data_IF_202034798727
#
_entry.id   IF_202034798727
#
_cell.length_a   1.000
_cell.length_b   1.000
_cell.length_c   1.000
_cell.angle_alpha   90.00
_cell.angle_beta   90.00
_cell.angle_gamma   90.00
#
_symmetry.space_group_name_H-M   'P 1'
#
loop_
_entity.id
_entity.type
_entity.pdbx_description
1 polymer ?
#
# COMPACT_ATOMS: atom_id res chain seq x y z
N UNK A 1 -2.77 23.39 -20.48
CA UNK A 1 -1.33 22.44 -20.84
C UNK A 1 -1.62 21.88 -22.17
N UNK A 2 -0.53 22.27 -23.37
CA UNK A 2 -0.34 21.33 -23.93
C UNK A 2 0.96 19.93 -23.63
N UNK A 3 -0.24 18.81 -23.78
CA UNK A 3 -0.04 17.80 -24.01
C UNK A 3 1.09 17.37 -24.73
N UNK A 4 2.14 17.33 -25.01
CA UNK A 4 3.51 17.38 -26.15
C UNK A 4 3.41 15.74 -26.17
N UNK A 5 2.75 16.09 -27.50
CA UNK A 5 3.14 14.65 -28.39
C UNK A 5 4.12 14.48 -29.00
N UNK A 6 4.66 13.53 -27.96
CA UNK A 6 6.10 13.62 -28.27
C UNK A 6 6.50 12.15 -29.27
N UNK A 7 6.45 12.35 -30.55
CA UNK A 7 7.24 10.69 -31.28
C UNK A 7 7.77 9.71 -30.53
N UNK A 8 7.28 8.63 -30.09
CA UNK A 8 8.02 8.07 -29.62
C UNK A 8 8.72 7.16 -30.82
N UNK A 9 9.62 6.75 -30.62
CA UNK A 9 10.73 5.59 -31.57
C UNK A 9 9.72 4.31 -31.50
N UNK A 10 10.36 3.86 -32.64
CA UNK A 10 8.98 2.56 -33.05
C UNK A 10 9.78 1.11 -31.82
N UNK A 11 10.72 1.51 -31.96
CA UNK A 11 12.33 0.63 -31.24
C UNK A 11 12.41 0.58 -29.88
N UNK A 12 11.27 1.71 -29.08
CA UNK A 12 10.33 1.41 -27.83
C UNK A 12 9.76 1.26 -28.05
N UNK A 13 8.87 1.72 -28.33
CA UNK A 13 7.21 1.15 -28.72
C UNK A 13 7.07 -0.39 -28.73
N UNK A 14 7.55 -1.41 -29.55
CA UNK A 14 7.65 -2.05 -29.61
C UNK A 14 8.02 -3.04 -28.63
N UNK A 15 9.00 -2.92 -27.54
CA UNK A 15 9.06 -3.07 -26.43
C UNK A 15 7.94 -2.93 -25.18
N UNK A 16 6.90 -2.40 -25.86
CA UNK A 16 5.85 -2.57 -24.89
C UNK A 16 4.56 -3.41 -25.05
N UNK A 17 5.04 -4.22 -24.46
CA UNK A 17 3.94 -5.97 -24.19
C UNK A 17 2.50 -5.80 -23.80
N UNK A 18 3.04 -5.48 -22.28
CA UNK A 18 1.77 -5.86 -21.09
C UNK A 18 1.45 -4.72 -20.80
N UNK A 19 2.39 -3.97 -20.49
CA UNK A 19 1.82 -2.43 -19.36
C UNK A 19 1.96 -1.55 -20.72
N UNK A 20 1.24 -1.44 -20.99
CA UNK A 20 0.51 -0.54 -22.62
C UNK A 20 0.12 0.96 -21.32
N UNK A 21 0.88 1.94 -21.55
CA UNK A 21 -0.01 3.13 -20.78
C UNK A 21 -0.50 4.08 -21.56
N UNK A 22 -1.95 4.04 -20.64
CA UNK A 22 -3.44 4.36 -21.38
C UNK A 22 -4.23 5.08 -20.71
N UNK A 23 -4.47 6.62 -21.22
CA UNK A 23 -5.68 7.06 -20.32
C UNK A 23 -6.83 5.92 -19.59
N UNK A 24 -7.03 6.69 -18.16
CA UNK A 24 -8.05 5.74 -17.48
C UNK A 24 -9.37 6.11 -18.20
N UNK A 25 -10.43 5.31 -18.51
CA UNK A 25 -11.78 5.61 -19.16
C UNK A 25 -12.28 4.27 -18.51
N UNK A 26 -13.61 4.96 -17.12
CA UNK A 26 -14.31 4.13 -16.30
C UNK A 26 -15.28 3.59 -17.06
N UNK A 27 -15.61 3.69 -18.16
CA UNK A 27 -16.95 3.21 -18.96
C UNK A 27 -16.34 1.90 -19.54
N UNK A 28 -15.15 1.61 -19.60
CA UNK A 28 -14.60 0.10 -20.37
C UNK A 28 -14.64 -0.84 -19.02
N UNK A 29 -14.47 -0.50 -18.29
CA UNK A 29 -14.66 -1.66 -17.06
C UNK A 29 -15.83 -2.62 -16.86
N UNK A 30 -15.23 -3.80 -16.81
CA UNK A 30 -16.26 -4.96 -17.16
C UNK A 30 -16.73 -4.49 -18.70
N UNK A 31 -16.47 -4.28 -19.66
CA UNK A 31 -16.84 -4.42 -20.70
C UNK A 31 -15.75 -5.23 -21.88
N UNK A 32 -15.96 -5.56 -22.87
CA UNK A 32 -15.09 -6.52 -23.77
C UNK A 32 -14.36 -5.64 -24.39
N UNK A 33 -14.48 -3.94 -24.26
CA UNK A 33 -13.47 -2.99 -24.67
C UNK A 33 -12.05 -2.78 -23.49
N UNK A 34 -12.27 -3.44 -22.72
CA UNK A 34 -11.07 -3.46 -21.66
C UNK A 34 -10.51 -4.88 -22.24
N UNK A 35 -8.96 -3.95 -22.14
CA UNK A 35 -7.78 -4.79 -22.58
C UNK A 35 -6.63 -5.25 -21.78
N UNK A 36 -6.66 -6.65 -20.77
CA UNK A 36 -5.99 -6.85 -20.02
C UNK A 36 -4.19 -6.40 -20.30
N UNK A 37 -3.70 -5.65 -20.99
CA UNK A 37 -2.49 -5.11 -21.39
C UNK A 37 -2.35 -4.03 -21.46
N UNK A 38 -3.48 -3.32 -21.05
CA UNK A 38 -3.85 -1.57 -20.74
C UNK A 38 -3.52 -1.46 -19.66
N UNK A 39 -2.97 -0.44 -18.87
CA UNK A 39 -2.87 0.03 -17.62
C UNK A 39 -3.39 1.57 -17.89
N UNK A 40 -3.85 1.78 -16.26
CA UNK A 40 -3.07 3.21 -16.51
C UNK A 40 -2.66 3.82 -14.93
N UNK A 41 -1.94 5.09 -14.67
CA UNK A 41 -1.00 5.46 -13.72
C UNK A 41 -2.07 6.76 -12.83
N UNK A 42 -1.83 6.86 -11.81
CA UNK A 42 -2.68 7.84 -10.90
C UNK A 42 -1.62 8.56 -9.76
N UNK A 43 -1.52 9.82 -9.84
CA UNK A 43 -1.26 10.65 -8.89
C UNK A 43 -1.95 10.48 -7.81
N UNK A 44 -1.82 10.40 -6.63
CA UNK A 44 -2.29 9.85 -4.93
C UNK A 44 -3.75 10.75 -5.03
N UNK A 45 -3.81 11.77 -5.27
CA UNK A 45 -4.96 12.66 -5.32
C UNK A 45 -5.83 12.25 -6.29
N UNK A 46 -5.59 12.00 -7.20
CA UNK A 46 -6.33 11.16 -8.51
C UNK A 46 -7.14 9.66 -8.21
N UNK A 47 -6.18 9.11 -7.68
CA UNK A 47 -6.67 7.80 -7.15
C UNK A 47 -7.32 7.95 -5.59
N UNK A 48 -7.61 8.98 -5.38
CA UNK A 48 -8.65 8.67 -4.16
C UNK A 48 -9.89 9.27 -4.67
N UNK A 49 -9.72 9.69 -5.53
CA UNK A 49 -11.30 9.82 -6.16
C UNK A 49 -12.03 8.69 -6.29
N UNK A 50 -11.18 6.84 -6.48
CA UNK A 50 -12.09 5.99 -7.08
C UNK A 50 -11.86 5.08 -5.81
N UNK A 51 -10.85 5.62 -4.60
CA UNK A 51 -10.47 4.25 -3.59
C UNK A 51 -11.81 4.88 -2.12
N UNK A 52 -12.72 5.33 -2.82
CA UNK A 52 -14.01 5.55 -1.52
C UNK A 52 -15.05 4.81 -1.46
N UNK A 53 -16.01 4.84 -0.46
CA UNK A 53 -17.28 4.19 -0.73
C UNK A 53 -18.30 4.16 -2.09
N UNK A 54 -18.12 4.98 -2.81
CA UNK A 54 -18.73 5.12 -4.17
C UNK A 54 -18.15 4.45 -5.12
N UNK A 55 -17.04 4.32 -5.80
CA UNK A 55 -15.94 3.83 -6.34
C UNK A 55 -15.23 3.01 -6.15
N UNK A 56 -14.65 2.61 -4.74
CA UNK A 56 -14.23 1.50 -4.63
C UNK A 56 -14.39 -0.03 -5.50
N UNK A 57 -15.81 -0.08 -5.28
CA UNK A 57 -15.95 -1.86 -6.08
C UNK A 57 -15.39 -1.66 -7.28
N UNK A 58 -16.18 -0.30 -7.90
CA UNK A 58 -16.05 -0.43 -9.33
C UNK A 58 -14.27 -0.39 -9.86
N UNK A 59 -13.30 0.19 -8.79
CA UNK A 59 -12.36 0.10 -9.48
C UNK A 59 -11.47 -0.52 -8.94
N UNK A 60 -11.52 -1.52 -7.88
CA UNK A 60 -11.50 -3.17 -7.89
C UNK A 60 -11.76 -4.23 -8.61
N UNK A 61 -13.09 -3.74 -9.78
CA UNK A 61 -13.28 -4.59 -10.85
C UNK A 61 -12.23 -4.37 -12.20
N UNK A 62 -11.98 -2.94 -11.70
CA UNK A 62 -10.47 -2.48 -13.20
C UNK A 62 -9.26 -3.19 -12.49
N UNK A 63 -8.88 -3.40 -11.68
CA UNK A 63 -7.25 -4.14 -11.21
C UNK A 63 -7.81 -5.29 -11.03
N UNK A 64 -9.07 -6.09 -11.33
CA UNK A 64 -8.88 -7.59 -11.44
C UNK A 64 -8.40 -8.13 -13.09
N UNK A 65 -8.66 -7.05 -13.65
CA UNK A 65 -8.39 -7.18 -15.15
C UNK A 65 -7.10 -6.86 -15.33
N UNK A 66 -7.03 -5.31 -15.10
CA UNK A 66 -5.66 -4.66 -15.70
C UNK A 66 -5.02 -3.66 -14.72
N UNK A 67 -3.62 -3.39 -14.86
CA UNK A 67 -2.66 -2.88 -13.85
C UNK A 67 -3.50 -1.30 -13.29
N UNK A 68 -3.03 -0.97 -12.09
CA UNK A 68 -3.06 0.80 -11.71
C UNK A 68 -1.89 1.14 -10.99
N UNK A 69 -0.74 1.71 -11.44
CA UNK A 69 0.31 2.08 -10.85
C UNK A 69 -0.22 3.41 -10.12
N UNK A 70 -0.37 4.06 -8.31
CA UNK A 70 -0.05 4.67 -7.87
C UNK A 70 0.85 5.68 -7.88
N UNK A 71 0.91 6.79 -7.30
CA UNK A 71 2.40 7.29 -7.24
C UNK A 71 2.77 8.59 -6.27
N UNK A 72 3.09 9.03 -5.39
CA UNK A 72 3.26 9.98 -4.90
C UNK A 72 2.82 11.74 -5.34
N UNK A 73 2.05 12.58 -5.24
CA UNK A 73 1.85 14.31 -5.84
C UNK A 73 3.33 14.50 -5.79
N UNK A 74 3.44 15.49 -6.83
CA UNK A 74 4.70 16.27 -7.08
C UNK A 74 5.09 17.58 -5.70
N UNK A 75 3.89 17.78 -4.84
CA UNK A 75 3.74 18.54 -4.03
C UNK A 75 4.74 17.85 -2.84
N UNK A 76 5.01 16.74 -2.88
CA UNK A 76 5.34 15.98 -1.74
C UNK A 76 7.15 15.97 -1.68
N UNK A 77 7.85 17.64 -2.00
CA UNK A 77 9.39 17.81 -2.34
C UNK A 77 9.84 16.81 -1.01
N UNK A 78 9.41 16.86 0.33
CA UNK A 78 10.08 15.72 1.40
C UNK A 78 9.92 14.50 1.35
N UNK A 79 9.94 13.89 -0.11
CA UNK A 79 9.58 12.41 -0.25
C UNK A 79 8.85 11.49 0.21
N UNK A 80 7.86 12.46 1.10
CA UNK A 80 7.20 11.81 1.91
C UNK A 80 6.21 11.14 1.50
N UNK A 81 5.87 10.14 2.00
CA UNK A 81 4.88 8.69 1.54
C UNK A 81 2.87 8.75 1.92
N UNK A 82 2.52 8.98 0.99
CA UNK A 82 0.80 8.72 0.97
C UNK A 82 0.54 6.97 1.74
N UNK A 83 -0.62 7.30 2.27
CA UNK A 83 -1.50 5.66 2.97
C UNK A 83 -1.49 4.50 1.81
N UNK A 84 -0.53 4.05 1.58
CA UNK A 84 -1.00 2.64 0.88
C UNK A 84 -2.22 1.71 0.87
N UNK A 85 -2.68 1.46 2.07
CA UNK A 85 -3.73 0.43 2.30
C UNK A 85 -5.30 0.87 1.33
N UNK A 86 -5.73 1.71 1.68
CA UNK A 86 -6.58 2.40 0.36
C UNK A 86 -6.76 2.06 -0.76
N UNK A 87 -5.28 1.92 -1.61
CA UNK A 87 -5.18 2.02 -2.81
C UNK A 87 -4.87 -0.19 -2.60
N UNK A 88 -4.29 -0.76 -2.26
CA UNK A 88 -4.30 -1.89 -1.77
C UNK A 88 -5.89 -2.73 -1.28
N UNK A 89 -6.62 -2.20 -0.54
CA UNK A 89 -7.67 -2.69 -0.60
C UNK A 89 -8.76 -2.93 -2.02
N UNK A 90 -8.41 -1.60 -2.49
CA UNK A 90 -9.53 -1.42 -3.79
C UNK A 90 -8.59 -2.04 -5.32
N UNK A 91 -7.46 -3.16 -4.51
CA UNK A 91 -6.74 -3.90 -5.42
C UNK A 91 -5.42 -3.48 -6.39
N UNK A 92 -5.34 -2.35 -6.39
CA UNK A 92 -4.72 -1.71 -6.98
C UNK A 92 -3.15 -2.57 -6.77
N UNK A 93 -1.92 -2.95 -7.59
CA UNK A 93 -1.08 -3.54 -7.70
C UNK A 93 0.57 -2.94 -7.57
N UNK A 94 0.64 -1.99 -8.18
CA UNK A 94 1.75 -0.80 -8.38
C UNK A 94 1.31 0.46 -7.09
N UNK A 95 1.44 -0.32 -6.35
CA UNK A 95 1.32 1.38 -4.99
C UNK A 95 3.04 1.90 -5.18
N UNK A 96 3.19 2.84 -5.55
CA UNK A 96 4.81 3.15 -5.63
C UNK A 96 4.97 4.19 -4.64
N UNK A 97 6.30 3.93 -3.64
CA UNK A 97 6.25 4.59 -2.29
C UNK A 97 8.26 5.01 -2.98
N UNK A 98 8.18 6.06 -1.79
CA UNK A 98 9.83 6.70 -2.06
C UNK A 98 10.83 5.67 -0.87
N UNK A 99 11.22 5.11 -1.58
CA UNK A 99 11.94 3.57 -0.55
C UNK A 99 12.90 4.43 0.63
N UNK A 100 13.60 5.57 -0.60
CA UNK A 100 14.62 6.77 0.70
C UNK A 100 13.84 6.84 1.70
N UNK A 101 12.60 7.03 2.34
CA UNK A 101 11.92 7.88 3.22
C UNK A 101 11.39 6.83 4.36
N UNK A 102 12.15 6.38 5.53
CA UNK A 102 11.66 5.29 6.21
C UNK A 102 10.54 5.76 7.33
N UNK A 103 9.47 6.35 6.74
CA UNK A 103 7.89 6.22 7.14
C UNK A 103 6.93 5.46 7.72
N UNK A 104 6.14 6.15 8.04
CA UNK A 104 5.01 4.73 8.56
C UNK A 104 4.79 3.98 7.46
N UNK A 105 4.36 4.32 6.00
CA UNK A 105 3.84 3.52 4.50
C UNK A 105 4.96 2.91 4.09
N UNK A 106 6.40 3.18 4.05
CA UNK A 106 7.16 2.22 4.06
C UNK A 106 7.72 1.27 5.02
N UNK A 107 7.48 1.63 6.29
CA UNK A 107 7.09 0.23 7.41
C UNK A 107 6.05 -0.68 6.75
N UNK A 108 4.87 -0.30 6.56
CA UNK A 108 3.81 -0.75 6.13
C UNK A 108 3.97 -1.65 4.55
N UNK A 109 4.67 -0.98 3.82
CA UNK A 109 5.24 -1.93 2.53
C UNK A 109 6.35 -3.21 3.07
N UNK A 110 7.35 -2.50 3.65
CA UNK A 110 8.01 -3.56 3.94
C UNK A 110 7.57 -4.87 4.43
N UNK A 111 6.40 -4.16 5.49
CA UNK A 111 6.02 -5.74 6.57
C UNK A 111 4.75 -6.54 5.60
N UNK A 112 4.30 -6.04 4.14
CA UNK A 112 3.26 -6.83 4.09
C UNK A 112 4.28 -7.42 3.38
N UNK A 113 5.24 -7.00 2.41
CA UNK A 113 6.28 -8.09 1.53
C UNK A 113 7.34 -9.01 2.01
N UNK A 114 7.70 -8.75 3.70
CA UNK A 114 7.94 -9.83 4.27
C UNK A 114 6.96 -11.02 4.19
N UNK A 115 5.75 -11.16 3.96
CA UNK A 115 4.92 -12.06 3.65
C UNK A 115 5.60 -13.13 2.25
N UNK A 116 5.99 -14.20 2.15
CA UNK A 116 6.74 -14.67 0.96
C UNK A 116 8.21 -14.78 1.00
N UNK A 117 8.94 -13.80 1.56
CA UNK A 117 9.95 -13.98 1.84
C UNK A 117 10.77 -12.88 0.82
N UNK A 118 10.27 -12.19 1.04
CA UNK A 118 10.53 -10.34 -0.10
C UNK A 118 10.84 -11.03 -1.27
N UNK A 119 9.86 -11.46 -2.39
CA UNK A 119 9.79 -11.61 -3.40
C UNK A 119 9.36 -10.49 -4.25
N UNK A 120 8.63 -9.92 -3.70
CA UNK A 120 7.90 -8.94 -4.34
C UNK A 120 6.63 -8.79 -4.74
N UNK A 121 5.84 -10.10 -4.54
CA UNK A 121 4.74 -10.20 -5.24
C UNK A 121 4.24 -10.86 -3.64
N UNK A 122 2.67 -10.27 -3.48
CA UNK A 122 1.51 -11.28 -2.31
C UNK A 122 0.43 -11.17 -3.31
N UNK A 123 -0.06 -12.61 -2.89
CA UNK A 123 -1.51 -13.16 -3.64
C UNK A 123 -2.31 -12.47 -2.74
N UNK A 124 -3.67 -11.40 -3.93
CA UNK A 124 -4.75 -10.78 -3.32
C UNK A 124 -5.49 -11.95 -2.54
N UNK A 125 -5.89 -11.89 -1.69
CA UNK A 125 -6.71 -12.82 -0.82
C UNK A 125 -8.25 -13.27 -1.79
N UNK A 126 -8.63 -14.32 -1.75
CA UNK A 126 -9.52 -14.87 -2.71
C UNK A 126 -10.81 -14.18 -2.81
N UNK A 127 -10.68 -13.62 -1.26
CA UNK A 127 -12.31 -12.64 -1.01
C UNK A 127 -12.14 -11.29 -2.04
N UNK A 128 -10.98 -10.62 -2.06
CA UNK A 128 -10.96 -9.73 -2.45
C UNK A 128 -10.75 -9.58 -4.56
N UNK A 129 -10.50 -11.29 -4.98
CA UNK A 129 -10.93 -11.25 -5.90
C UNK A 129 -12.42 -11.50 -6.38
N UNK A 130 -13.05 -11.81 -5.52
CA UNK A 130 -14.92 -12.21 -5.75
C UNK A 130 -15.22 -11.53 -6.00
N UNK A 131 -16.50 -11.37 -7.27
CA UNK A 131 -17.23 -10.16 -7.32
C UNK A 131 -18.18 -9.61 -6.43
N UNK A 132 -18.32 -10.48 -5.74
CA UNK A 132 -19.38 -9.85 -4.61
C UNK A 132 -18.61 -8.78 -3.30
N UNK A 133 -17.11 -9.16 -3.43
CA UNK A 133 -16.16 -7.89 -2.34
C UNK A 133 -16.61 -7.13 -2.69
N UNK A 134 -17.06 -5.80 -1.49
CA UNK A 134 -16.89 -4.47 -1.60
C UNK A 134 -15.52 -3.84 -0.41
N UNK A 135 -14.70 -3.00 -0.31
CA UNK A 135 -13.85 -2.92 0.90
C UNK A 135 -14.87 -1.65 1.77
N UNK A 136 -15.55 -1.33 1.33
CA UNK A 136 -16.36 -0.53 1.96
C UNK A 136 -17.38 -0.85 2.34
N UNK A 137 -17.85 -2.14 2.21
CA UNK A 137 -19.34 -2.45 2.98
C UNK A 137 -18.78 -4.02 3.77
N UNK A 138 -19.00 -4.26 4.67
CA UNK A 138 -18.83 -5.57 5.63
C UNK A 138 -19.80 -6.46 5.34
N UNK A 139 -20.64 -6.39 4.64
CA UNK A 139 -22.00 -7.41 4.45
C UNK A 139 -21.38 -8.16 3.27
N UNK A 140 -20.08 -7.28 1.95
CA UNK A 140 -20.00 -7.97 1.13
C UNK A 140 -18.90 -8.94 1.47
N UNK A 141 -18.38 -9.37 2.85
CA UNK A 141 -17.63 -10.37 3.31
C UNK A 141 -18.49 -11.90 3.37
N UNK A 142 -19.38 -12.46 2.10
CA UNK A 142 -20.03 -13.45 2.41
C UNK A 142 -19.01 -14.76 2.38
N UNK A 143 -19.65 -15.90 3.52
CA UNK A 143 -18.70 -16.97 3.52
C UNK A 143 -17.30 -16.92 4.54
N UNK A 144 -17.38 -15.86 4.92
CA UNK A 144 -16.09 -15.71 5.64
C UNK A 144 -16.44 -16.21 7.00
N UNK A 145 -15.82 -16.86 7.68
CA UNK A 145 -16.11 -16.67 9.33
C UNK A 145 -15.33 -15.79 9.67
N UNK A 146 -15.89 -14.79 10.90
CA UNK A 146 -15.78 -13.91 11.55
C UNK A 146 -14.36 -14.40 12.67
N UNK A 147 -13.07 -14.25 12.54
CA UNK A 147 -12.19 -14.33 13.89
C UNK A 147 -12.05 -13.17 14.73
N UNK A 148 -12.53 -13.22 15.55
CA UNK A 148 -12.49 -12.40 17.29
C UNK A 148 -10.95 -12.62 17.21
N UNK A 149 -9.92 -11.76 17.18
CA UNK A 149 -8.75 -11.73 17.84
C UNK A 149 -8.68 -10.77 18.87
N UNK A 150 -8.29 -10.90 20.09
CA UNK A 150 -8.22 -10.42 20.94
C UNK A 150 -6.57 -10.18 21.36
N UNK A 151 -6.33 -8.84 21.22
CA UNK A 151 -4.79 -8.50 20.92
C UNK A 151 -4.81 -7.64 22.36
N UNK A 152 -4.37 -8.71 23.75
CA UNK A 152 -3.61 -7.97 24.81
C UNK A 152 -2.23 -7.32 24.60
N UNK A 153 -1.52 -5.99 24.59
CA UNK A 153 -0.37 -5.50 24.86
C UNK A 153 -0.90 -4.99 25.80
N UNK A 154 0.80 -5.77 26.74
CA UNK A 154 1.44 -5.66 28.29
C UNK A 154 2.66 -5.15 27.73
N UNK A 155 2.80 -3.90 27.72
CA UNK A 155 4.78 -3.52 27.68
C UNK A 155 4.82 -2.83 29.41
N UNK A 156 6.24 -4.66 29.08
CA UNK A 156 6.77 -4.56 30.38
C UNK A 156 7.91 -3.82 30.98
N UNK A 157 8.99 -3.30 29.41
CA UNK A 157 10.14 -2.69 29.78
C UNK A 157 10.62 -2.78 27.81
N UNK A 158 12.39 -2.59 28.39
CA UNK A 158 12.62 -2.48 26.78
C UNK A 158 14.25 -2.21 27.34
N UNK A 159 14.87 -2.77 26.39
CA UNK A 159 16.28 -3.65 26.55
C UNK A 159 17.09 -2.63 25.42
N UNK A 160 18.12 -1.69 25.49
CA UNK A 160 18.89 -1.88 23.88
C UNK A 160 17.85 -0.35 23.38
N UNK A 161 17.12 -0.02 23.82
CA UNK A 161 16.25 0.56 23.15
C UNK A 161 17.71 1.80 22.68
N UNK A 162 18.02 2.40 21.78
CA UNK A 162 18.73 3.26 21.07
C UNK A 162 18.21 4.51 21.86
N UNK A 163 19.10 5.19 22.30
CA UNK A 163 18.92 6.63 22.80
C UNK A 163 18.95 7.55 21.02
N UNK A 164 18.22 8.33 20.94
CA UNK A 164 17.87 9.13 19.70
C UNK A 164 18.88 10.31 20.31
N UNK A 165 19.60 10.55 19.98
CA UNK A 165 20.06 12.67 20.86
C UNK A 165 19.24 13.26 19.97
N UNK A 166 17.83 13.82 20.74
CA UNK A 166 17.25 15.23 20.39
C UNK A 166 18.17 16.08 20.27
N UNK A 167 19.12 16.56 19.30
CA UNK A 167 19.88 17.52 18.31
C UNK A 167 18.73 18.72 19.12
N UNK A 168 18.36 19.21 20.53
CA UNK A 168 18.02 20.36 21.20
C UNK A 168 19.26 20.87 22.09
N UNK A 169 20.31 21.83 21.36
CA UNK A 169 21.10 22.36 22.15
C UNK A 169 21.03 22.56 23.53
N UNK A 170 21.29 21.62 24.66
CA UNK A 170 21.56 22.45 25.83
C UNK A 170 22.42 21.00 26.45
N UNK A 171 23.87 21.84 26.85
CA UNK A 171 24.77 21.06 28.10
C UNK A 171 24.32 20.99 28.77
N UNK A 172 24.25 19.48 29.81
CA UNK A 172 24.86 19.01 31.14
C UNK A 172 23.22 18.35 31.50
N UNK A 173 23.89 17.03 31.62
CA UNK A 173 23.06 15.81 32.35
C UNK A 173 23.70 14.22 32.21
N UNK A 174 24.65 14.25 33.10
CA UNK A 174 25.04 12.53 33.49
C UNK A 174 23.88 12.19 33.85
N UNK A 175 23.80 10.63 33.20
CA UNK A 175 22.90 9.61 33.33
C UNK A 175 23.58 8.47 33.55
N UNK A 176 23.57 7.69 34.80
CA UNK A 176 24.30 6.73 35.31
C UNK A 176 23.06 5.28 35.28
N UNK A 177 23.68 4.46 34.21
CA UNK A 177 23.22 3.14 34.49
C UNK A 177 23.58 2.69 35.14
N UNK A 178 21.87 1.51 35.83
CA UNK A 178 21.93 0.51 36.18
C UNK A 178 20.64 -0.31 35.84
N UNK A 179 20.88 -1.07 34.98
CA UNK A 179 19.84 -1.89 34.92
C UNK A 179 20.01 -3.56 34.92
N UNK A 180 19.28 -4.20 35.39
CA UNK A 180 19.93 -5.93 35.96
C UNK A 180 19.09 -6.57 35.12
N UNK A 181 19.32 -7.72 34.97
CA UNK A 181 18.60 -9.07 33.54
C UNK A 181 17.51 -9.20 33.64
N UNK A 182 16.58 -8.98 32.53
CA UNK A 182 15.40 -9.90 32.32
C UNK A 182 14.97 -9.12 31.31
N UNK A 183 14.11 -9.51 30.12
CA UNK A 183 12.07 -9.62 29.87
C UNK A 183 12.44 -9.53 28.04
N UNK A 184 11.61 -10.72 28.05
CA UNK A 184 11.22 -10.19 26.73
C UNK A 184 9.46 -10.15 26.37
N UNK A 185 9.39 -9.35 25.23
CA UNK A 185 7.81 -9.18 24.89
C UNK A 185 6.81 -10.57 24.95
N UNK A 186 5.78 -10.28 25.36
CA UNK A 186 4.90 -11.38 25.71
C UNK A 186 3.68 -11.09 25.15
N UNK A 187 3.56 -11.31 23.03
CA UNK A 187 1.99 -11.22 22.83
C UNK A 187 1.59 -12.52 22.79
N UNK A 188 0.10 -12.27 23.30
CA UNK A 188 -0.87 -13.22 23.69
C UNK A 188 -2.17 -13.15 23.09
N UNK A 189 -1.92 -13.85 21.42
CA UNK A 189 -3.10 -14.25 21.06
C UNK A 189 -3.76 -15.12 21.18
N UNK A 190 -5.14 -14.62 21.50
CA UNK A 190 -6.07 -15.80 21.92
C UNK A 190 -7.52 -15.19 20.75
N UNK A 191 -7.52 -16.65 20.28
CA UNK A 191 -9.08 -16.41 19.31
C UNK A 191 -10.14 -16.85 20.55
N UNK A 192 -11.09 -15.49 19.99
CA UNK A 192 -12.34 -15.67 21.25
C UNK A 192 -13.11 -16.90 20.43
#
# INVERSE_FOLDING_TARGET
>A
MMERRKKIALELSELVVYCRPVPFDEEKIGTERACYRDMSSFPETKAEKYVNKAKGKKFLQYNRLQLSRIYPKGQRLDSSNYDPLPMWICGSQLVALNFQTPDKPMQMNQALFMTGGHCGYVLQPGTMRDEAFDPFDKSSLRGLEPCAICIEVGLRGGIGAALQELSSGDRDGVLVNDWGRGTGLNLSLRKI
#
